data_IF_502897159540
#
_entry.id   IF_502897159540
#
_cell.length_a   1.000
_cell.length_b   1.000
_cell.length_c   1.000
_cell.angle_alpha   90.00
_cell.angle_beta   90.00
_cell.angle_gamma   90.00
#
_symmetry.space_group_name_H-M   'P 1'
#
loop_
_entity.id
_entity.type
_entity.pdbx_description
1 polymer ?
#
# COMPACT_ATOMS: atom_id res chain seq x y z
N UNK A 1 28.01 -21.17 -0.91
CA UNK A 1 28.18 -21.07 0.67
C UNK A 1 26.39 -20.68 0.76
N UNK A 2 26.16 -21.45 1.54
CA UNK A 2 24.48 -21.59 1.56
C UNK A 2 23.79 -20.69 2.84
N UNK A 3 23.63 -19.17 2.27
CA UNK A 3 23.11 -18.26 3.41
C UNK A 3 21.67 -18.26 2.99
N UNK A 4 20.69 -18.91 3.93
CA UNK A 4 19.71 -19.40 3.87
C UNK A 4 19.21 -17.97 4.49
N UNK A 5 18.31 -17.02 3.38
CA UNK A 5 17.36 -16.16 3.23
C UNK A 5 16.00 -16.41 3.44
N UNK A 6 15.80 -17.89 4.14
CA UNK A 6 14.58 -18.14 4.16
C UNK A 6 13.37 -17.06 5.36
N UNK A 7 14.57 -16.20 6.08
CA UNK A 7 13.94 -15.48 6.69
C UNK A 7 12.93 -13.81 5.67
N UNK A 8 13.96 -13.97 4.41
CA UNK A 8 13.32 -12.70 3.32
C UNK A 8 12.26 -13.08 3.15
N UNK A 9 11.48 -14.60 2.90
CA UNK A 9 10.46 -15.03 2.86
C UNK A 9 9.04 -14.47 3.52
N UNK A 10 9.31 -14.50 5.30
CA UNK A 10 8.60 -13.89 6.23
C UNK A 10 8.24 -12.39 5.97
N UNK A 11 9.37 -11.69 5.51
CA UNK A 11 8.84 -10.31 5.54
C UNK A 11 8.30 -10.14 4.01
N UNK A 12 8.53 -10.77 2.97
CA UNK A 12 7.69 -10.85 1.52
C UNK A 12 6.15 -11.39 2.24
N UNK A 13 5.76 -12.29 2.78
CA UNK A 13 4.35 -12.81 3.38
C UNK A 13 3.80 -11.77 4.41
N UNK A 14 4.81 -11.16 5.19
CA UNK A 14 4.06 -10.25 6.05
C UNK A 14 3.11 -8.95 5.27
N UNK A 15 4.22 -8.65 4.25
CA UNK A 15 4.03 -7.20 3.17
C UNK A 15 2.70 -7.24 2.89
N UNK A 16 2.48 -8.87 1.85
CA UNK A 16 1.65 -8.88 0.94
C UNK A 16 0.26 -8.63 2.19
N UNK A 17 0.07 -9.52 3.11
CA UNK A 17 -0.99 -9.49 3.67
C UNK A 17 -1.32 -8.53 4.73
N UNK A 18 -0.22 -7.67 4.89
CA UNK A 18 -0.67 -6.19 5.05
C UNK A 18 -1.04 -5.37 3.91
N UNK A 19 -1.07 -5.35 2.99
CA UNK A 19 -1.20 -4.50 1.84
C UNK A 19 -2.72 -4.98 1.12
N UNK A 20 -2.82 -6.29 1.42
CA UNK A 20 -4.15 -6.92 1.50
C UNK A 20 -5.17 -6.14 2.44
N UNK A 21 -5.26 -5.71 3.77
CA UNK A 21 -5.93 -5.27 4.28
C UNK A 21 -5.88 -3.52 4.16
N UNK A 22 -4.89 -2.99 2.97
CA UNK A 22 -4.85 -1.68 3.12
C UNK A 22 -5.36 -1.44 1.31
N UNK A 23 -5.57 -2.11 0.28
CA UNK A 23 -6.11 -1.83 -1.10
C UNK A 23 -7.06 -2.82 -0.90
N UNK A 24 -7.76 -2.40 -1.98
CA UNK A 24 -8.88 -2.79 -2.79
C UNK A 24 -8.37 -3.58 -3.49
N UNK A 25 -7.80 -4.84 -3.24
CA UNK A 25 -7.39 -5.50 -4.07
C UNK A 25 -7.06 -6.82 -3.64
N UNK A 26 -7.51 -8.15 -3.92
CA UNK A 26 -7.89 -9.05 -3.14
C UNK A 26 -6.68 -10.30 -3.68
N UNK A 27 -6.08 -11.35 -2.41
CA UNK A 27 -5.05 -11.85 -3.07
C UNK A 27 -5.55 -13.54 -3.10
N UNK A 28 -5.45 -14.00 -4.56
CA UNK A 28 -6.04 -15.20 -5.03
C UNK A 28 -5.13 -16.68 -4.37
N UNK A 29 -3.77 -16.24 -4.93
CA UNK A 29 -3.09 -17.28 -4.62
C UNK A 29 -1.44 -16.12 -4.48
N UNK A 30 -0.65 -16.85 -4.10
CA UNK A 30 0.96 -16.32 -4.19
C UNK A 30 2.20 -17.43 -3.88
N UNK A 31 3.12 -17.51 -4.41
CA UNK A 31 4.20 -18.11 -4.31
C UNK A 31 5.46 -17.19 -3.95
N UNK A 32 6.43 -17.53 -3.06
CA UNK A 32 7.60 -16.72 -2.44
C UNK A 32 8.63 -17.81 -2.77
N UNK A 33 9.44 -17.33 -3.83
CA UNK A 33 10.94 -18.20 -3.99
C UNK A 33 12.11 -17.53 -3.56
N UNK A 34 13.12 -18.19 -4.07
CA UNK A 34 14.64 -17.49 -3.29
C UNK A 34 14.89 -16.61 -4.91
N UNK A 35 14.45 -16.54 -5.49
CA UNK A 35 14.67 -15.49 -6.65
C UNK A 35 13.83 -14.49 -7.39
N UNK A 36 12.38 -15.09 -6.52
CA UNK A 36 11.09 -14.55 -7.52
C UNK A 36 9.89 -14.30 -6.58
N UNK A 37 8.84 -13.81 -7.03
CA UNK A 37 7.82 -14.01 -6.33
C UNK A 37 6.39 -14.27 -7.54
N UNK A 38 6.06 -15.22 -7.70
CA UNK A 38 4.54 -15.11 -8.25
C UNK A 38 3.05 -14.82 -7.27
N UNK A 39 2.36 -13.83 -8.21
CA UNK A 39 1.42 -13.45 -7.04
C UNK A 39 -0.03 -13.24 -8.11
N UNK A 40 -0.96 -13.61 -7.70
CA UNK A 40 -2.47 -13.31 -8.76
C UNK A 40 -3.01 -12.58 -8.13
N UNK A 41 -3.51 -11.63 -8.30
CA UNK A 41 -4.14 -10.72 -7.46
C UNK A 41 -6.03 -10.28 -8.49
N UNK A 42 -6.56 -9.88 -7.31
CA UNK A 42 -8.00 -9.81 -8.10
C UNK A 42 -8.27 -8.26 -8.11
N UNK A 43 -8.10 -7.17 -8.80
CA UNK A 43 -8.45 -6.17 -8.67
C UNK A 43 -10.02 -5.82 -8.13
N UNK A 44 -10.50 -5.21 -7.23
CA UNK A 44 -11.77 -4.78 -6.46
C UNK A 44 -12.14 -3.40 -6.40
N UNK A 45 -12.30 -2.81 -7.59
CA UNK A 45 -13.08 -1.66 -7.84
C UNK A 45 -14.10 -1.17 -7.19
N UNK A 46 -15.29 -2.15 -6.91
CA UNK A 46 -16.72 -2.21 -6.93
C UNK A 46 -16.16 -1.85 -5.17
N UNK A 47 -15.58 -2.35 -4.51
CA UNK A 47 -15.06 -2.26 -2.92
C UNK A 47 -14.57 -1.16 -2.87
N UNK A 48 -13.63 -0.76 -3.57
CA UNK A 48 -13.03 0.75 -3.49
C UNK A 48 -13.83 2.04 -3.99
N UNK A 49 -15.41 1.89 -4.95
CA UNK A 49 -16.63 2.48 -5.40
C UNK A 49 -16.91 2.78 -3.77
N UNK A 50 -17.92 1.43 -3.56
CA UNK A 50 -18.30 1.34 -1.99
C UNK A 50 -18.15 2.18 -1.12
N UNK A 51 -16.74 2.23 -0.67
CA UNK A 51 -16.34 3.22 0.09
C UNK A 51 -16.87 4.42 0.25
N UNK A 52 -16.70 5.00 1.46
CA UNK A 52 -16.94 6.15 1.52
C UNK A 52 -15.92 6.94 1.67
N UNK A 53 -15.65 8.14 1.19
CA UNK A 53 -14.49 9.31 1.24
C UNK A 53 -13.57 9.35 2.48
N UNK A 54 -14.34 9.19 3.65
CA UNK A 54 -13.53 9.10 4.97
C UNK A 54 -12.72 7.77 4.93
N UNK A 55 -13.31 6.46 4.53
CA UNK A 55 -13.05 5.43 4.45
C UNK A 55 -11.69 5.24 3.38
N UNK A 56 -11.72 5.94 2.13
CA UNK A 56 -10.70 6.06 1.47
C UNK A 56 -9.32 6.66 2.06
N UNK A 57 -9.67 7.47 2.62
CA UNK A 57 -8.56 8.05 3.59
C UNK A 57 -8.04 7.73 4.73
N UNK A 58 -8.76 6.37 5.33
CA UNK A 58 -8.52 6.12 6.43
C UNK A 58 -7.43 4.75 5.97
N UNK A 59 -7.79 4.13 4.83
CA UNK A 59 -7.31 2.86 4.19
C UNK A 59 -6.05 3.71 3.86
N UNK A 60 -6.19 4.61 2.71
CA UNK A 60 -4.93 5.53 2.43
C UNK A 60 -3.76 5.71 3.47
N UNK A 61 -4.00 6.18 4.52
CA UNK A 61 -3.32 6.41 5.54
C UNK A 61 -2.57 5.28 6.67
N UNK A 62 -3.06 3.80 6.72
CA UNK A 62 -2.46 2.82 6.74
C UNK A 62 -1.24 2.22 6.31
N UNK A 63 -1.12 2.69 4.78
CA UNK A 63 0.22 2.31 4.05
C UNK A 63 0.86 3.62 4.17
N UNK A 64 0.34 4.74 3.98
CA UNK A 64 0.96 6.42 3.36
C UNK A 64 0.48 7.28 4.51
N UNK A 65 1.45 8.15 4.65
CA UNK A 65 1.43 9.21 5.49
C UNK A 65 -0.15 10.21 5.35
N UNK A 66 -0.01 10.46 4.06
CA UNK A 66 -1.21 11.19 3.30
C UNK A 66 -0.66 12.80 3.46
N UNK A 67 -1.62 13.79 3.78
CA UNK A 67 -1.03 15.10 3.92
C UNK A 67 -2.19 15.60 5.03
N UNK A 68 -2.06 17.20 5.89
CA UNK A 68 -2.20 17.66 6.76
C UNK A 68 -3.90 17.39 6.58
N UNK A 69 -4.05 18.10 5.43
CA UNK A 69 -5.33 18.17 5.74
C UNK A 69 -6.56 17.02 5.19
N UNK A 70 -5.80 16.12 4.89
CA UNK A 70 -6.58 14.78 4.86
C UNK A 70 -6.62 13.57 5.81
N UNK A 71 -5.55 13.94 6.98
CA UNK A 71 -5.95 13.56 8.42
C UNK A 71 -6.51 14.47 9.52
N UNK A 72 -6.66 16.39 8.88
CA UNK A 72 -7.88 17.21 9.61
C UNK A 72 -9.37 16.41 8.99
N UNK A 73 -9.55 16.06 7.41
CA UNK A 73 -10.68 15.48 7.50
C UNK A 73 -11.26 14.24 8.14
N UNK A 74 -10.29 13.51 8.26
CA UNK A 74 -10.85 11.97 8.88
C UNK A 74 -10.76 12.16 10.38
N UNK A 75 -10.31 12.99 10.80
CA UNK A 75 -10.31 13.74 12.47
C UNK A 75 -11.60 14.82 12.55
N UNK A 76 -12.35 14.92 11.53
CA UNK A 76 -13.47 15.84 11.81
C UNK A 76 -13.18 17.23 12.04
N UNK A 77 -12.03 17.35 11.29
CA UNK A 77 -11.20 19.09 12.14
C UNK A 77 -12.17 19.91 11.06
N UNK A 78 -12.65 21.19 11.48
CA UNK A 78 -13.13 22.13 10.44
C UNK A 78 -12.04 22.44 9.69
N UNK A 79 -12.62 22.41 8.12
CA UNK A 79 -12.15 22.71 6.69
C UNK A 79 -12.68 23.69 6.07
N UNK A 80 -11.75 25.05 5.30
CA UNK A 80 -12.85 25.76 4.39
C UNK A 80 -12.79 25.34 3.43
N UNK A 81 -13.64 25.94 2.26
CA UNK A 81 -14.06 25.15 1.05
C UNK A 81 -12.99 25.30 0.31
N UNK A 82 -12.21 25.55 0.37
CA UNK A 82 -10.69 25.44 -0.84
C UNK A 82 -10.10 24.13 -0.07
N UNK A 83 -9.70 24.17 1.35
CA UNK A 83 -9.64 23.08 1.87
C UNK A 83 -9.81 21.65 1.86
N UNK A 84 -10.99 21.69 1.67
CA UNK A 84 -12.25 20.66 1.07
C UNK A 84 -11.73 20.25 0.08
N UNK A 85 -11.79 21.21 -1.19
CA UNK A 85 -11.72 20.92 -2.43
C UNK A 85 -10.46 20.54 -2.74
N UNK A 86 -9.71 20.24 -2.04
CA UNK A 86 -8.14 19.99 -1.92
C UNK A 86 -8.59 18.40 -1.21
N UNK A 87 -8.99 18.30 -0.54
CA UNK A 87 -9.08 16.67 0.01
C UNK A 87 -9.97 15.79 -0.88
N UNK A 88 -10.76 16.27 -1.13
CA UNK A 88 -11.75 15.50 -2.91
C UNK A 88 -11.11 15.25 -3.94
N UNK A 89 -9.83 16.19 -4.36
CA UNK A 89 -8.98 15.49 -5.21
C UNK A 89 -8.10 14.59 -4.50
N UNK A 90 -7.09 14.95 -3.53
CA UNK A 90 -6.86 13.64 -2.69
C UNK A 90 -7.59 12.28 -2.59
N UNK A 91 -8.69 12.67 -2.19
CA UNK A 91 -9.31 10.77 -2.09
C UNK A 91 -10.15 10.46 -3.30
N UNK A 92 -10.32 11.15 -4.81
CA UNK A 92 -10.31 10.59 -5.86
C UNK A 92 -8.96 10.19 -6.60
N UNK A 93 -7.70 11.14 -5.94
CA UNK A 93 -6.48 10.27 -6.17
C UNK A 93 -6.39 8.90 -5.12
N UNK A 94 -6.41 8.89 -4.57
CA UNK A 94 -6.10 8.04 -3.62
C UNK A 94 -7.31 6.65 -3.88
N UNK A 95 -8.86 7.10 -3.68
CA UNK A 95 -9.59 5.69 -4.54
C UNK A 95 -8.76 5.19 -5.61
N UNK A 96 -8.35 5.99 -6.62
CA UNK A 96 -7.63 4.95 -7.97
C UNK A 96 -6.23 4.27 -7.16
N UNK A 97 -5.48 4.79 -6.77
CA UNK A 97 -4.28 4.31 -6.21
C UNK A 97 -4.65 2.84 -5.33
N UNK A 98 -5.63 2.87 -4.73
CA UNK A 98 -5.82 2.05 -3.70
C UNK A 98 -6.08 0.66 -4.52
N UNK A 99 -6.76 0.63 -6.03
CA UNK A 99 -7.04 -0.29 -7.21
C UNK A 99 -6.15 -0.30 -8.28
N UNK A 100 -4.77 0.19 -7.95
CA UNK A 100 -3.86 0.30 -9.40
C UNK A 100 -2.74 -0.75 -8.76
N UNK A 101 -2.53 -1.49 -9.75
CA UNK A 101 -1.36 -2.41 -9.48
C UNK A 101 -0.28 -2.62 -9.60
N UNK A 102 0.14 -1.51 -9.88
CA UNK A 102 1.48 -0.62 -9.98
C UNK A 102 2.18 0.14 -8.49
N UNK A 103 1.06 0.53 -8.07
CA UNK A 103 0.76 1.24 -6.65
C UNK A 103 1.33 -0.31 -5.44
N UNK A 104 0.14 -0.90 -5.80
CA UNK A 104 0.96 -2.25 -4.84
C UNK A 104 1.70 -2.90 -5.08
N UNK A 105 2.50 -3.15 -5.98
CA UNK A 105 3.67 -4.17 -6.38
C UNK A 105 4.72 -2.85 -6.15
N UNK A 106 4.57 -1.73 -5.60
CA UNK A 106 5.96 -0.68 -5.63
C UNK A 106 5.70 -0.57 -4.17
N UNK A 107 4.67 -0.92 -3.48
CA UNK A 107 4.88 -0.65 -1.60
C UNK A 107 4.82 -2.04 -1.41
N UNK A 108 4.70 -3.04 -1.59
CA UNK A 108 5.72 -3.98 -2.13
C UNK A 108 6.72 -4.54 -1.97
N UNK A 109 7.39 -4.10 -3.41
CA UNK A 109 8.66 -3.92 -3.66
C UNK A 109 10.04 -3.52 -2.46
N UNK A 110 9.45 -1.81 -2.54
CA UNK A 110 10.34 -0.82 -1.89
C UNK A 110 10.73 -1.36 -0.88
N UNK A 111 10.13 -1.57 0.44
CA UNK A 111 10.70 -2.13 1.85
C UNK A 111 11.18 -2.97 1.95
N UNK A 112 11.24 -4.23 0.86
CA UNK A 112 11.59 -5.70 0.94
C UNK A 112 12.95 -4.86 0.05
N UNK A 113 13.29 -4.41 -0.87
CA UNK A 113 14.35 -3.82 -1.28
C UNK A 113 15.59 -2.75 -0.58
N UNK A 114 14.90 -1.91 -0.19
CA UNK A 114 15.28 -1.16 1.40
C UNK A 114 15.78 -1.74 2.44
N UNK A 115 14.84 -3.28 3.14
CA UNK A 115 15.80 -3.64 3.76
C UNK A 115 16.72 -4.53 3.46
N UNK A 116 16.53 -5.50 2.25
CA UNK A 116 17.54 -6.03 2.14
C UNK A 116 19.13 -5.53 1.83
N UNK A 117 18.88 -4.51 1.04
CA UNK A 117 19.59 -3.44 0.47
C UNK A 117 20.97 -3.19 2.16
N UNK A 118 20.18 -2.94 3.09
CA UNK A 118 20.64 -2.39 4.54
C UNK A 118 20.90 -3.45 4.98
N UNK A 119 20.45 -5.23 5.28
CA UNK A 119 21.51 -6.03 5.65
C UNK A 119 22.79 -6.76 4.92
N UNK A 120 22.68 -6.07 3.33
CA UNK A 120 23.43 -6.67 2.51
C UNK A 120 24.40 -5.17 2.16
N UNK A 121 24.61 -3.95 3.66
CA UNK A 121 25.62 -2.57 3.26
C UNK A 121 25.38 -2.19 2.01
N UNK A 122 24.55 -2.38 1.14
CA UNK A 122 24.17 -1.92 -0.46
C UNK A 122 23.49 -0.84 -0.31
N UNK A 123 24.09 0.11 -1.35
CA UNK A 123 23.36 1.55 -1.55
C UNK A 123 22.31 1.48 -2.66
N UNK A 124 21.62 0.27 -2.83
CA UNK A 124 20.47 0.60 -3.67
C UNK A 124 19.06 1.02 -3.72
N UNK A 125 18.42 1.29 -4.35
CA UNK A 125 17.27 1.80 -4.44
C UNK A 125 16.05 1.00 -4.25
#
# INVERSE_FOLDING_TARGET
TGENYEHRREWVDARILDLATIFAIDICAYAVMSNHLHIVLKVNADKANSWSDKTVLVQWHKGFKGTLLTQKFVKGEDLNRLELETVHNCITEYRHRLIDLSWFMRSLSEPIARQANKEDNCTGR
#
